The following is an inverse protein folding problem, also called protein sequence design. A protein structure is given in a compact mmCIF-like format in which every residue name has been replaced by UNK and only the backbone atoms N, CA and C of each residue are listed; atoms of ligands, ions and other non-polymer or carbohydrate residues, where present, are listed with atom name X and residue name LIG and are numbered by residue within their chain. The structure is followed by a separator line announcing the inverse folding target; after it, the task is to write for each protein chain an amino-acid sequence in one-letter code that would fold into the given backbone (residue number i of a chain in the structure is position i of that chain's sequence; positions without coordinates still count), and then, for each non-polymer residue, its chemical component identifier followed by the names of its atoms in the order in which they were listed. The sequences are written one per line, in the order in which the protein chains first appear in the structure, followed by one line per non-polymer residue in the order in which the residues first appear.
data_IF_718431520131
#
_entry.id   IF_718431520131
#
_cell.length_a   1.000
_cell.length_b   1.000
_cell.length_c   1.000
_cell.angle_alpha   90.00
_cell.angle_beta   90.00
_cell.angle_gamma   90.00
#
_symmetry.space_group_name_H-M   'P 1'
#
loop_
_entity.id
_entity.type
_entity.pdbx_description
1 polymer ?
#
# COMPACT_ATOMS: atom_id res chain seq x y z
N UNK A 1 1.19 12.93 1.29
CA UNK A 1 0.77 12.12 0.56
C UNK A 1 0.64 10.25 1.41
N UNK A 2 0.03 9.80 0.65
CA UNK A 2 -0.81 8.41 0.98
C UNK A 2 0.82 7.30 0.04
N UNK A 3 1.72 6.32 0.80
CA UNK A 3 2.21 5.60 0.29
C UNK A 3 2.30 4.23 1.04
N UNK A 4 1.97 3.43 0.13
CA UNK A 4 1.59 1.97 0.11
C UNK A 4 3.14 1.11 -0.02
N UNK A 5 3.71 0.42 0.96
CA UNK A 5 5.49 -0.08 1.20
C UNK A 5 4.52 -1.59 0.93
N UNK A 6 4.75 -2.52 -0.24
CA UNK A 6 4.35 -3.89 -0.76
C UNK A 6 5.39 -4.98 -0.30
N UNK A 7 5.19 -5.71 0.96
CA UNK A 7 5.65 -6.75 1.48
C UNK A 7 5.04 -7.59 2.22
N UNK A 8 5.57 -9.02 2.18
CA UNK A 8 5.18 -10.05 3.19
C UNK A 8 5.47 -9.90 4.35
N UNK A 9 6.46 -9.10 4.50
CA UNK A 9 7.38 -9.40 6.49
C UNK A 9 7.61 -7.69 6.62
N UNK A 10 6.82 -6.80 6.97
CA UNK A 10 7.17 -5.86 7.51
C UNK A 10 8.46 -5.69 8.56
N UNK A 11 8.77 -6.22 9.24
CA UNK A 11 9.93 -6.75 9.88
C UNK A 11 11.31 -6.44 9.66
N UNK A 12 11.35 -6.94 8.01
CA UNK A 12 12.50 -6.67 7.55
C UNK A 12 12.90 -5.19 7.74
N UNK A 13 14.67 -5.39 7.46
CA UNK A 13 14.93 -4.35 7.50
C UNK A 13 14.71 -2.74 6.20
N UNK A 14 15.00 -3.21 5.03
CA UNK A 14 14.08 -2.78 4.06
C UNK A 14 12.75 -1.75 4.28
N UNK A 15 11.89 -2.92 4.88
CA UNK A 15 10.68 -1.97 5.25
C UNK A 15 11.12 -1.08 6.49
N UNK A 16 11.08 -1.56 7.21
CA UNK A 16 11.44 -0.39 8.06
C UNK A 16 12.21 1.01 8.06
N UNK A 17 13.12 1.12 7.06
CA UNK A 17 13.70 1.98 6.63
C UNK A 17 13.27 3.28 5.77
N UNK A 18 12.32 2.39 4.84
CA UNK A 18 11.24 2.55 3.54
C UNK A 18 10.12 3.47 4.23
N UNK A 19 9.42 2.92 5.20
CA UNK A 19 8.64 3.53 6.59
C UNK A 19 9.06 4.77 6.92
N UNK A 20 10.48 4.69 7.60
CA UNK A 20 10.54 5.59 8.51
C UNK A 20 11.02 7.12 7.76
N UNK A 21 11.75 6.85 6.34
CA UNK A 21 11.91 7.88 5.73
C UNK A 21 10.80 9.08 5.27
N UNK A 22 9.77 8.56 4.63
CA UNK A 22 8.47 9.27 4.82
C UNK A 22 7.95 9.66 6.20
N UNK A 23 7.92 8.84 7.03
CA UNK A 23 7.03 9.34 8.03
C UNK A 23 7.80 10.41 8.44
N UNK A 24 8.85 10.43 8.62
CA UNK A 24 9.90 11.78 9.22
C UNK A 24 9.38 13.20 7.82
N UNK A 25 9.27 13.45 6.81
CA UNK A 25 8.64 13.86 6.30
C UNK A 25 6.91 14.34 5.97
N UNK A 26 6.72 13.47 7.25
CA UNK A 26 5.27 13.99 7.28
C UNK A 26 4.37 13.37 6.40
N UNK A 27 4.57 11.90 5.63
CA UNK A 27 3.75 11.29 4.78
C UNK A 27 2.95 9.90 5.46
N UNK A 28 1.75 9.85 5.22
CA UNK A 28 1.35 8.49 5.53
C UNK A 28 1.29 7.22 5.03
N UNK A 29 2.04 6.34 5.43
CA UNK A 29 2.76 4.93 4.83
C UNK A 29 1.77 3.93 5.66
N UNK A 30 1.23 3.26 4.63
CA UNK A 30 0.91 1.52 5.06
C UNK A 30 1.77 0.74 4.32
N UNK A 31 1.81 -0.36 5.30
CA UNK A 31 3.01 -1.91 4.80
C UNK A 31 1.68 -3.03 4.20
N UNK A 32 1.66 -3.12 2.92
CA UNK A 32 0.44 -3.98 2.65
C UNK A 32 1.02 -5.47 1.97
N UNK A 33 0.64 -7.19 2.76
CA UNK A 33 0.81 -8.01 2.24
C UNK A 33 0.26 -7.97 0.85
N UNK A 34 1.02 -8.21 -0.46
CA UNK A 34 0.59 -8.33 -1.66
C UNK A 34 -0.64 -9.23 -2.07
N UNK A 35 -0.15 -10.55 -1.36
CA UNK A 35 -0.97 -12.18 -1.15
C UNK A 35 -2.11 -11.53 -0.83
N UNK A 36 -2.64 -10.46 0.42
CA UNK A 36 -3.83 -10.23 0.73
C UNK A 36 -4.88 -9.10 -0.48
N UNK A 37 -3.81 -8.91 -1.10
CA UNK A 37 -4.55 -7.91 -2.41
C UNK A 37 -5.22 -8.92 -3.34
N UNK A 38 -6.52 -8.08 -3.90
CA UNK A 38 -7.23 -8.57 -5.16
C UNK A 38 -7.69 -7.78 -5.92
N UNK A 39 -7.38 -7.35 -7.03
CA UNK A 39 -8.11 -6.46 -8.11
C UNK A 39 -8.92 -6.87 -8.91
N UNK A 40 -10.02 -5.92 -9.10
CA UNK A 40 -10.79 -5.42 -10.26
C UNK A 40 -9.83 -5.25 -11.73
N UNK A 41 -9.79 -5.86 -12.67
CA UNK A 41 -9.05 -5.94 -13.98
C UNK A 41 -10.07 -5.13 -14.88
N UNK A 42 -11.40 -5.18 -15.05
CA UNK A 42 -11.73 -4.71 -15.71
C UNK A 42 -11.47 -3.00 -16.02
N UNK A 43 -11.50 -2.76 -17.55
CA UNK A 43 -10.75 -0.86 -17.24
C UNK A 43 -11.96 0.29 -16.82
N UNK A 44 -13.02 0.09 -17.02
CA UNK A 44 -14.34 0.47 -16.67
C UNK A 44 -14.82 0.62 -15.29
N UNK A 45 -13.90 -0.49 -14.59
CA UNK A 45 -14.16 -0.74 -13.12
C UNK A 45 -13.05 -0.85 -12.24
N UNK A 46 -12.09 -0.62 -12.48
CA UNK A 46 -10.72 -1.16 -12.24
C UNK A 46 -10.65 -0.65 -10.60
N UNK A 47 -10.40 -1.67 -9.66
CA UNK A 47 -10.29 -1.31 -8.22
C UNK A 47 -9.01 -2.38 -7.40
N UNK A 48 -8.37 -1.71 -6.83
CA UNK A 48 -7.87 -2.86 -5.36
C UNK A 48 -8.61 -3.07 -4.57
N UNK A 49 -8.51 -4.48 -3.49
CA UNK A 49 -9.16 -4.36 -2.57
C UNK A 49 -8.15 -5.30 -1.57
N UNK A 50 -8.00 -4.79 -0.79
CA UNK A 50 -7.45 -5.48 0.65
C UNK A 50 -7.84 -5.46 1.77
N UNK A 51 -7.87 -7.69 2.03
CA UNK A 51 -8.86 -7.90 3.18
C UNK A 51 -10.09 -7.01 3.23
N UNK A 52 -10.96 -7.12 2.26
CA UNK A 52 -12.32 -7.13 2.20
C UNK A 52 -12.76 -5.18 2.24
N UNK A 53 -11.69 -4.35 2.19
CA UNK A 53 -11.65 -2.91 1.88
C UNK A 53 -10.75 -2.62 0.65
N UNK A 54 -11.56 -1.68 0.17
CA UNK A 54 -11.55 -0.86 -1.03
C UNK A 54 -10.28 -0.25 -0.81
N UNK A 55 -9.16 -0.08 -1.52
CA UNK A 55 -7.86 0.79 -1.43
C UNK A 55 -7.99 1.75 -1.83
N UNK A 56 -7.94 3.24 -1.85
CA UNK A 56 -7.63 4.65 -2.44
C UNK A 56 -6.96 4.43 -3.58
N UNK A 57 -7.48 4.78 -4.74
CA UNK A 57 -7.06 4.96 -6.04
C UNK A 57 -6.06 6.52 -5.40
N UNK A 58 -4.59 6.35 -6.21
CA UNK A 58 -4.01 7.36 -6.15
C UNK A 58 -4.19 8.18 -7.14
N UNK A 59 -5.66 8.24 -7.39
CA UNK A 59 -5.70 9.72 -8.30
C UNK A 59 -6.54 11.14 -7.47
N UNK A 60 -5.21 11.93 -8.06
CA UNK A 60 -5.14 13.52 -7.35
C UNK A 60 -6.57 13.61 -6.69
#
# INVERSE_FOLDING_TARGET
MKIAILSRDGTLYSCKRLREAPIQRGHLVEILDPLSCYMNINPAASSIHYKGRKLPILTQ
#
